data_IF_036738636501
#
_entry.id   IF_036738636501
#
_cell.length_a   1.000
_cell.length_b   1.000
_cell.length_c   1.000
_cell.angle_alpha   90.00
_cell.angle_beta   90.00
_cell.angle_gamma   90.00
#
_symmetry.space_group_name_H-M   'P 1'
#
loop_
_entity.id
_entity.type
_entity.pdbx_description
1 polymer ?
#
# COMPACT_ATOMS: atom_id res chain seq x y z
N UNK A 1 4.06 -5.88 12.27
CA UNK A 1 5.03 -6.32 10.77
C UNK A 1 6.32 -6.07 11.61
N UNK A 2 7.19 -5.61 12.65
CA UNK A 2 8.48 -6.14 13.16
C UNK A 2 8.50 -7.27 14.18
N UNK A 3 7.57 -7.62 14.84
CA UNK A 3 7.19 -8.94 15.55
C UNK A 3 7.47 -9.73 14.67
N UNK A 4 6.39 -9.75 13.85
CA UNK A 4 6.58 -11.19 12.55
C UNK A 4 7.82 -11.37 12.03
N UNK A 5 8.53 -10.30 11.59
CA UNK A 5 10.21 -10.26 11.21
C UNK A 5 11.04 -11.05 12.03
N UNK A 6 10.90 -10.73 13.36
CA UNK A 6 11.27 -11.00 14.41
C UNK A 6 11.40 -12.49 14.52
N UNK A 7 10.23 -12.83 15.15
CA UNK A 7 9.81 -14.42 15.12
C UNK A 7 10.30 -15.35 13.63
N UNK A 8 10.09 -14.55 12.44
CA UNK A 8 10.90 -15.64 11.17
C UNK A 8 12.13 -15.43 11.10
N UNK A 9 12.72 -14.55 12.00
CA UNK A 9 14.21 -14.76 11.73
C UNK A 9 14.65 -16.39 13.60
N UNK A 10 13.93 -15.78 13.82
CA UNK A 10 14.51 -16.76 15.20
C UNK A 10 14.06 -18.33 15.01
N UNK A 11 13.29 -18.31 13.97
CA UNK A 11 12.74 -19.82 13.53
C UNK A 11 14.07 -20.53 12.14
N UNK A 12 14.75 -21.18 13.19
CA UNK A 12 15.81 -21.56 12.18
C UNK A 12 15.61 -23.20 12.09
N UNK A 13 14.78 -23.50 12.43
CA UNK A 13 14.38 -24.90 11.30
C UNK A 13 12.99 -25.02 9.97
N UNK A 14 12.99 -23.98 9.75
CA UNK A 14 12.15 -24.01 8.59
C UNK A 14 12.83 -23.86 7.61
N UNK A 15 12.71 -24.04 6.14
CA UNK A 15 12.91 -24.80 4.53
C UNK A 15 13.63 -22.93 4.90
N UNK A 16 14.80 -22.73 3.74
CA UNK A 16 15.32 -21.53 3.75
C UNK A 16 14.15 -20.76 2.47
N UNK A 17 13.73 -21.46 1.86
CA UNK A 17 12.70 -21.22 0.72
C UNK A 17 11.32 -20.88 1.12
N UNK A 18 10.77 -21.28 2.24
CA UNK A 18 9.85 -20.74 2.95
C UNK A 18 9.97 -19.58 3.66
N UNK A 19 10.79 -19.31 4.25
CA UNK A 19 11.27 -18.30 5.04
C UNK A 19 10.95 -16.70 4.08
N UNK A 20 11.84 -17.03 2.36
CA UNK A 20 11.93 -15.92 1.50
C UNK A 20 10.54 -15.85 1.26
N UNK A 21 9.62 -16.65 1.02
CA UNK A 21 8.16 -16.50 0.79
C UNK A 21 7.72 -15.71 1.67
N UNK A 22 7.39 -15.80 2.80
CA UNK A 22 6.78 -15.01 4.09
C UNK A 22 7.84 -13.69 4.18
N UNK A 23 8.81 -13.52 4.30
CA UNK A 23 9.53 -11.98 4.04
C UNK A 23 9.19 -11.25 2.93
N UNK A 24 8.68 -11.56 1.75
CA UNK A 24 8.38 -11.35 0.87
C UNK A 24 6.67 -11.05 1.10
N UNK A 25 5.93 -12.19 1.39
CA UNK A 25 4.58 -11.50 1.54
C UNK A 25 4.17 -10.66 2.70
N UNK A 26 5.34 -10.77 3.69
CA UNK A 26 4.93 -9.84 4.75
C UNK A 26 5.66 -7.75 4.34
N UNK A 27 6.31 -8.44 3.60
CA UNK A 27 6.75 -6.44 2.61
C UNK A 27 5.95 -6.51 1.77
N UNK A 28 4.94 -7.50 1.33
CA UNK A 28 3.67 -6.87 0.51
C UNK A 28 2.53 -6.39 0.69
N UNK A 29 2.58 -7.33 2.21
CA UNK A 29 0.95 -6.64 3.65
C UNK A 29 1.31 -5.27 3.90
N UNK A 30 3.30 -4.92 3.57
CA UNK A 30 3.19 -3.64 4.64
C UNK A 30 3.22 -2.80 3.73
N UNK A 31 3.53 -2.92 2.12
CA UNK A 31 3.42 -2.08 1.03
C UNK A 31 2.25 -1.76 0.97
N UNK A 32 0.57 -2.47 1.00
CA UNK A 32 -0.33 -2.42 0.85
C UNK A 32 -0.70 -1.76 2.28
N UNK A 33 -0.78 -1.68 3.24
CA UNK A 33 -1.15 -1.27 4.08
C UNK A 33 -0.67 0.35 4.24
N UNK A 34 0.82 0.51 3.99
CA UNK A 34 1.10 1.71 4.25
C UNK A 34 0.76 2.35 3.06
N UNK A 35 0.31 2.35 1.71
CA UNK A 35 0.10 3.06 0.42
C UNK A 35 -1.22 3.62 0.79
N UNK A 36 -2.54 2.95 0.97
CA UNK A 36 -3.73 3.42 1.58
C UNK A 36 -3.90 4.53 2.56
N UNK A 37 -3.29 3.98 3.02
CA UNK A 37 -2.73 4.62 4.57
C UNK A 37 -2.30 6.31 4.37
N UNK A 38 -1.09 6.48 3.85
CA UNK A 38 -0.65 7.73 2.94
C UNK A 38 -1.25 8.04 2.34
N UNK A 39 -1.99 7.32 1.57
CA UNK A 39 -2.74 7.93 0.20
C UNK A 39 -3.99 8.74 0.59
N UNK A 40 -4.51 7.85 1.41
CA UNK A 40 -6.20 8.07 1.98
C UNK A 40 -6.08 9.26 2.99
N UNK A 41 -5.65 8.69 3.92
CA UNK A 41 -5.68 9.40 5.13
C UNK A 41 -4.64 10.83 5.05
N UNK A 42 -3.83 10.86 4.49
CA UNK A 42 -3.18 12.42 4.41
C UNK A 42 -4.16 13.05 3.73
N UNK A 43 -4.40 12.83 2.86
CA UNK A 43 -5.53 13.47 1.84
C UNK A 43 -6.92 13.83 2.40
N UNK A 44 -7.38 12.90 3.72
CA UNK A 44 -8.84 13.43 4.32
C UNK A 44 -8.35 14.14 5.03
N UNK A 45 -7.13 14.22 5.97
CA UNK A 45 -6.95 15.24 6.86
C UNK A 45 -6.95 16.46 6.09
N UNK A 46 -6.15 16.42 5.30
CA UNK A 46 -5.95 17.88 4.48
C UNK A 46 -7.76 18.68 4.00
N UNK A 47 -8.08 17.72 3.46
CA UNK A 47 -9.73 18.07 3.33
C UNK A 47 -10.75 18.24 4.70
N UNK A 48 -10.17 17.45 5.38
CA UNK A 48 -11.01 17.98 7.18
C UNK A 48 -10.59 18.99 7.61
N UNK A 49 -9.24 19.47 7.57
CA UNK A 49 -8.95 20.99 7.75
C UNK A 49 -9.17 22.50 7.38
N UNK A 50 -9.66 22.03 5.68
CA UNK A 50 -9.76 22.83 4.59
C UNK A 50 -11.27 23.22 5.17
N UNK A 51 -12.11 22.24 5.62
CA UNK A 51 -13.50 22.22 5.84
C UNK A 51 -13.83 22.97 6.86
N UNK A 52 -12.90 22.59 7.97
CA UNK A 52 -12.99 23.62 9.21
C UNK A 52 -12.60 24.71 9.18
N UNK A 53 -11.65 24.82 8.82
CA UNK A 53 -10.65 26.52 9.35
C UNK A 53 -10.70 27.13 7.54
N UNK A 54 -10.74 26.68 6.37
CA UNK A 54 -10.99 27.55 5.04
C UNK A 54 -9.28 27.69 4.92
N UNK A 55 -8.29 27.56 5.51
CA UNK A 55 -7.57 28.13 5.40
C UNK A 55 -6.18 27.93 3.98
N UNK A 56 -6.92 26.96 3.33
CA UNK A 56 -5.92 26.69 1.90
C UNK A 56 -7.03 27.06 1.07
N UNK A 57 -6.44 27.26 -0.59
CA UNK A 57 -6.83 28.33 -1.53
C UNK A 57 -7.86 27.07 -2.46
N UNK A 58 -8.64 27.66 -2.80
CA UNK A 58 -9.77 26.80 -3.54
C UNK A 58 -9.50 25.81 -4.48
N UNK A 59 -8.17 26.15 -4.90
CA UNK A 59 -7.62 25.16 -5.93
C UNK A 59 -6.89 23.82 -5.06
N UNK A 60 -6.28 24.14 -3.76
CA UNK A 60 -5.91 23.16 -3.02
C UNK A 60 -7.12 21.40 -2.91
N UNK A 61 -8.18 21.76 -2.38
CA UNK A 61 -8.69 20.37 -2.28
C UNK A 61 -9.15 20.22 -3.13
N UNK A 62 -9.17 20.93 -4.82
CA UNK A 62 -9.48 20.01 -5.97
C UNK A 62 -8.67 19.45 -6.42
N UNK A 63 -7.06 19.90 -6.29
CA UNK A 63 -6.16 18.91 -6.35
C UNK A 63 -6.09 17.68 -5.59
N UNK A 64 -6.40 18.15 -4.28
CA UNK A 64 -6.71 16.68 -3.32
C UNK A 64 -7.84 15.47 -3.74
N UNK A 65 -8.57 15.80 -3.82
CA UNK A 65 -9.44 15.13 -4.32
C UNK A 65 -9.71 14.88 -6.06
N UNK A 66 -8.95 15.49 -6.71
CA UNK A 66 -8.26 14.42 -8.12
C UNK A 66 -6.91 13.74 -7.51
N UNK A 67 -6.36 13.86 -7.04
CA UNK A 67 -5.36 12.59 -6.12
C UNK A 67 -6.13 11.63 -5.47
N UNK A 68 -7.34 11.72 -4.93
CA UNK A 68 -7.76 10.96 -4.49
C UNK A 68 -8.17 9.95 -5.30
N UNK A 69 -9.68 9.93 -6.23
CA UNK A 69 -9.66 9.51 -7.60
C UNK A 69 -8.62 8.88 -8.40
N UNK A 70 -7.76 9.52 -8.55
CA UNK A 70 -6.32 8.64 -9.25
C UNK A 70 -6.02 7.26 -7.77
N UNK A 71 -6.10 7.57 -7.02
CA UNK A 71 -5.65 6.31 -5.79
C UNK A 71 -5.76 5.30 -6.38
N UNK A 72 -7.06 4.75 -6.61
CA UNK A 72 -7.54 3.15 -6.69
C UNK A 72 -6.64 2.48 -8.03
N UNK A 73 -6.76 3.20 -9.24
CA UNK A 73 -6.29 2.29 -10.14
C UNK A 73 -4.32 2.47 -10.00
N UNK A 74 -3.95 3.64 -9.42
CA UNK A 74 -2.48 3.79 -9.00
C UNK A 74 -1.98 2.24 -7.88
N UNK A 75 -3.36 2.44 -7.21
CA UNK A 75 -2.69 0.73 -6.35
C UNK A 75 -2.86 0.05 -6.51
N UNK A 76 -3.81 -0.23 -7.90
CA UNK A 76 -3.86 -1.46 -8.43
C UNK A 76 -2.66 -1.73 -9.16
N UNK A 77 -2.26 -1.15 -9.81
CA UNK A 77 -1.16 -1.03 -10.52
C UNK A 77 0.29 -1.30 -10.06
N UNK A 78 0.36 -0.50 -8.95
CA UNK A 78 1.41 -1.11 -7.52
C UNK A 78 1.10 -2.26 -7.22
N UNK A 79 0.21 -2.89 -6.72
CA UNK A 79 -0.11 -3.87 -6.46
C UNK A 79 0.54 -5.19 -7.69
N UNK A 80 -0.13 -5.10 -8.91
CA UNK A 80 0.16 -5.74 -10.02
C UNK A 80 1.92 -5.87 -10.25
N UNK A 81 2.34 -4.39 -10.26
CA UNK A 81 3.86 -5.04 -10.24
C UNK A 81 4.61 -5.37 -8.66
N UNK A 82 4.20 -5.67 -7.78
CA UNK A 82 4.64 -5.65 -6.58
C UNK A 82 4.34 -7.40 -6.01
N UNK A 83 3.31 -7.67 -6.91
CA UNK A 83 2.83 -9.08 -6.85
C UNK A 83 3.09 -9.81 -8.04
N UNK A 84 4.20 -10.26 -8.22
CA UNK A 84 4.30 -12.00 -9.22
C UNK A 84 3.40 -12.93 -9.16
N UNK A 85 2.69 -12.89 -8.36
CA UNK A 85 1.55 -14.20 -8.26
C UNK A 85 0.54 -13.15 -9.07
N UNK A 86 0.31 -12.75 -8.87
CA UNK A 86 -1.21 -11.30 -9.90
C UNK A 86 -0.36 -11.24 -11.38
N UNK A 87 0.89 -11.28 -11.61
CA UNK A 87 1.10 -11.23 -12.68
C UNK A 87 1.41 -12.85 -13.28
N UNK A 88 1.66 -13.90 -13.04
CA UNK A 88 1.28 -15.21 -13.19
C UNK A 88 -0.41 -15.40 -13.50
N UNK A 89 -1.09 -14.97 -12.37
CA UNK A 89 -2.67 -14.87 -12.77
C UNK A 89 -3.08 -14.30 -13.93
N UNK A 90 -2.68 -12.98 -14.53
CA UNK A 90 -2.84 -12.50 -15.95
C UNK A 90 -2.40 -13.13 -17.05
N UNK A 91 -1.00 -13.86 -16.66
CA UNK A 91 -0.39 -14.19 -17.97
C UNK A 91 -1.19 -15.92 -18.48
N UNK A 92 -1.58 -16.32 -17.01
CA UNK A 92 -2.68 -17.60 -17.16
C UNK A 92 -3.95 -17.59 -17.61
N UNK A 93 -4.70 -16.13 -17.77
CA UNK A 93 -6.09 -15.33 -18.41
C UNK A 93 -6.02 -14.90 -19.74
N UNK A 94 -4.49 -14.25 -20.36
CA UNK A 94 -4.33 -14.11 -21.46
C UNK A 94 -3.50 -15.55 -22.60
#
# INVERSE_FOLDING_TARGET
>A
FYHMFYVLNGETNKSERSKVLIRLSLMRLFAQLNVPLLFAVVPAIILFIQAVTRCFPFLVPQFVTLFLSIHPPVHNLALLLIMPTYRRAIVELV
#
